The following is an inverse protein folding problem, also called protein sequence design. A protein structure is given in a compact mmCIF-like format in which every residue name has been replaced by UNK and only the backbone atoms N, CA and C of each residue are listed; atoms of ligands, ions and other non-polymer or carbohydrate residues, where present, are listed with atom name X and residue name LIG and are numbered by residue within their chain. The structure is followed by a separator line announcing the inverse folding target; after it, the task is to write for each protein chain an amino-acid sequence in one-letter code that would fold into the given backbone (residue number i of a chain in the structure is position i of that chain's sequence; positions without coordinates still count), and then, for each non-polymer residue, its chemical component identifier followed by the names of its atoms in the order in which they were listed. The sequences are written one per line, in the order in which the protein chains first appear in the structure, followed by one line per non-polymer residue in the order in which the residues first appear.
data_IF_120621796564
#
_entry.id   IF_120621796564
#
_cell.length_a   1.000
_cell.length_b   1.000
_cell.length_c   1.000
_cell.angle_alpha   90.00
_cell.angle_beta   90.00
_cell.angle_gamma   90.00
#
_symmetry.space_group_name_H-M   'P 1'
#
loop_
_entity.id
_entity.type
_entity.pdbx_description
1 polymer ?
#
# COMPACT_ATOMS: atom_id res chain seq x y z
N UNK A 1 1.42 -5.72 -18.60
CA UNK A 1 2.88 -4.51 -18.59
C UNK A 1 2.96 -3.67 -17.86
N UNK A 2 4.22 -3.57 -17.11
CA UNK A 2 4.26 -2.55 -16.31
C UNK A 2 4.48 -1.21 -16.80
N UNK A 3 3.86 -0.19 -17.40
CA UNK A 3 3.93 1.13 -17.79
C UNK A 3 5.12 2.12 -17.16
N UNK A 4 5.87 2.98 -18.04
CA UNK A 4 7.27 3.68 -17.85
C UNK A 4 6.57 4.70 -16.64
N UNK A 5 5.36 5.01 -16.61
CA UNK A 5 5.10 5.84 -15.51
C UNK A 5 4.41 4.95 -13.95
N UNK A 6 3.70 4.13 -14.54
CA UNK A 6 3.36 3.11 -12.89
C UNK A 6 5.20 3.09 -12.45
N UNK A 7 5.96 2.53 -13.15
CA UNK A 7 7.36 2.74 -12.58
C UNK A 7 7.87 4.04 -11.84
N UNK A 8 7.98 5.14 -12.40
CA UNK A 8 8.17 6.24 -11.90
C UNK A 8 7.19 6.84 -10.46
N UNK A 9 6.59 6.66 -10.78
CA UNK A 9 5.09 6.46 -9.41
C UNK A 9 5.43 5.88 -8.35
N UNK A 10 5.81 4.26 -9.00
CA UNK A 10 6.32 3.24 -7.64
C UNK A 10 7.60 3.85 -7.16
N UNK A 11 8.81 4.21 -7.82
CA UNK A 11 9.86 4.49 -7.63
C UNK A 11 10.05 5.96 -6.57
N UNK A 12 9.00 6.92 -6.80
CA UNK A 12 8.67 8.01 -6.68
C UNK A 12 8.12 8.32 -5.03
N UNK A 13 6.90 7.44 -4.83
CA UNK A 13 5.88 7.63 -3.78
C UNK A 13 7.16 6.22 -2.25
N UNK A 14 7.50 5.06 -3.40
CA UNK A 14 8.18 3.81 -2.30
C UNK A 14 9.49 4.43 -1.92
N UNK A 15 10.20 5.64 -2.57
CA UNK A 15 11.27 6.03 -2.00
C UNK A 15 11.21 7.36 -0.66
N UNK A 16 9.87 8.05 -1.14
CA UNK A 16 9.40 9.23 0.15
C UNK A 16 8.82 8.41 1.53
N UNK A 17 8.34 6.98 1.30
CA UNK A 17 8.06 6.22 2.18
C UNK A 17 9.28 6.00 2.85
N UNK A 18 10.29 5.60 2.19
CA UNK A 18 11.60 5.06 3.34
C UNK A 18 12.01 6.13 3.68
N UNK A 19 11.79 7.55 2.90
CA UNK A 19 12.22 8.60 3.64
C UNK A 19 11.85 9.36 5.27
N UNK A 20 10.49 8.57 5.01
CA UNK A 20 9.23 9.06 5.83
C UNK A 20 10.09 8.34 7.34
N UNK A 21 10.48 6.82 6.89
CA UNK A 21 10.86 5.84 8.00
C UNK A 21 11.82 6.19 7.87
N UNK A 22 12.84 6.72 7.98
CA UNK A 22 14.18 7.28 8.15
C UNK A 22 14.20 8.55 9.05
N UNK A 23 13.19 9.43 8.90
CA UNK A 23 13.23 10.57 9.63
C UNK A 23 12.25 9.99 11.16
N UNK A 24 11.11 9.16 11.15
CA UNK A 24 10.77 8.69 12.34
C UNK A 24 11.86 8.09 13.28
N UNK A 25 12.40 7.19 12.52
CA UNK A 25 13.68 6.76 13.14
C UNK A 25 14.61 7.30 13.91
N UNK A 26 14.54 8.82 12.94
CA UNK A 26 15.58 9.91 13.38
C UNK A 26 15.48 10.58 14.76
N UNK A 27 14.17 10.80 14.76
CA UNK A 27 12.70 11.37 15.48
C UNK A 27 12.98 10.26 17.06
N UNK A 28 12.83 9.21 16.50
CA UNK A 28 12.65 8.23 18.20
C UNK A 28 14.10 8.18 18.49
N UNK A 29 15.00 8.08 17.76
CA UNK A 29 16.38 7.93 18.48
C UNK A 29 16.77 9.55 19.34
N UNK A 30 16.30 10.48 19.03
CA UNK A 30 16.32 11.75 19.70
C UNK A 30 14.98 11.76 21.03
N UNK A 31 14.53 11.16 20.76
CA UNK A 31 13.05 10.74 22.16
C UNK A 31 13.36 9.42 22.83
N UNK A 32 14.75 9.24 22.88
CA UNK A 32 14.58 7.79 23.91
C UNK A 32 13.72 6.89 23.09
N UNK A 33 12.72 6.87 22.42
CA UNK A 33 11.62 5.77 21.89
C UNK A 33 12.32 4.21 21.72
N UNK A 34 11.76 3.36 22.10
CA UNK A 34 12.29 1.99 22.02
C UNK A 34 12.15 1.76 20.49
N UNK A 35 13.04 1.52 19.46
CA UNK A 35 13.50 1.39 18.23
C UNK A 35 12.81 0.10 17.42
N UNK A 36 12.69 -0.79 18.53
CA UNK A 36 12.58 -1.92 17.67
C UNK A 36 10.35 -1.72 17.88
N UNK A 37 10.13 -1.26 19.31
CA UNK A 37 8.98 -1.28 18.56
C UNK A 37 8.25 -0.08 17.62
N UNK A 38 8.90 0.85 17.42
CA UNK A 38 8.91 1.34 16.23
C UNK A 38 9.13 0.41 14.78
N UNK A 39 10.23 -0.01 15.53
CA UNK A 39 10.13 -1.19 14.02
C UNK A 39 9.21 -1.89 13.30
N UNK A 40 8.39 -2.66 14.57
CA UNK A 40 7.32 -3.08 14.59
C UNK A 40 5.84 -2.38 14.15
N UNK A 41 5.60 -1.50 14.49
CA UNK A 41 4.64 -0.32 14.14
C UNK A 41 4.92 -0.50 12.93
N UNK A 42 5.88 0.55 12.09
CA UNK A 42 6.47 0.37 10.54
C UNK A 42 6.26 -0.44 9.48
N UNK A 43 6.49 -1.48 9.80
CA UNK A 43 6.71 -2.97 9.63
C UNK A 43 5.42 -3.25 9.69
N UNK A 44 4.61 -3.58 10.62
CA UNK A 44 3.75 -3.94 10.88
C UNK A 44 1.91 -3.52 10.37
N UNK A 45 1.77 -2.45 10.64
CA UNK A 45 0.78 -1.21 9.91
C UNK A 45 1.03 -1.46 8.19
N UNK A 46 1.81 -1.40 7.45
CA UNK A 46 1.80 -1.43 6.33
C UNK A 46 1.65 -3.07 5.62
N UNK A 47 1.77 -3.94 6.62
CA UNK A 47 1.93 -5.49 5.84
C UNK A 47 0.49 -5.49 6.39
N UNK A 48 -0.38 -5.18 7.32
CA UNK A 48 -2.19 -5.37 7.20
C UNK A 48 -2.72 -4.32 6.24
N UNK A 49 -2.11 -2.99 6.19
CA UNK A 49 -2.86 -1.63 5.31
C UNK A 49 -2.47 -2.47 3.49
N UNK A 50 -1.52 -2.43 3.36
CA UNK A 50 -1.70 -2.57 1.54
C UNK A 50 -2.57 -4.29 1.17
N UNK A 51 -1.98 -4.81 1.77
CA UNK A 51 -2.97 -6.06 1.04
C UNK A 51 -4.80 -6.22 1.51
N UNK A 52 -5.40 -5.05 2.50
CA UNK A 52 -6.02 -4.37 2.41
C UNK A 52 -7.05 -3.47 1.18
N UNK A 53 -6.00 -2.80 1.38
CA UNK A 53 -6.32 -2.25 0.04
C UNK A 53 -6.45 -2.43 -1.39
N UNK A 54 -5.50 -3.30 -1.55
CA UNK A 54 -5.18 -4.15 -2.80
C UNK A 54 -6.71 -4.83 -2.76
N UNK A 55 -7.03 -5.82 -1.65
CA UNK A 55 -8.14 -6.65 -2.46
C UNK A 55 -9.58 -6.24 -1.96
N UNK A 56 -9.70 -5.09 -1.70
CA UNK A 56 -10.76 -4.24 -1.50
C UNK A 56 -11.18 -3.41 -2.85
N UNK A 57 -10.00 -3.78 -3.24
CA UNK A 57 -9.57 -2.51 -4.87
C UNK A 57 -9.73 -3.74 -6.19
N UNK A 58 -9.28 -5.15 -5.55
CA UNK A 58 -9.38 -5.96 -6.79
C UNK A 58 -10.79 -6.99 -6.81
N UNK A 59 -11.55 -6.47 -5.60
CA UNK A 59 -12.54 -7.39 -5.67
C UNK A 59 -13.53 -6.81 -7.06
N UNK A 60 -13.27 -5.81 -7.80
CA UNK A 60 -13.39 -5.47 -9.11
C UNK A 60 -13.02 -6.66 -10.34
N UNK A 61 -11.95 -7.68 -9.61
CA UNK A 61 -11.60 -8.70 -11.18
C UNK A 61 -12.19 -9.51 -10.39
N UNK A 62 -12.84 -9.94 -9.31
CA UNK A 62 -13.56 -11.14 -9.13
C UNK A 62 -14.88 -10.69 -9.83
N UNK A 63 -15.54 -10.05 -9.94
CA UNK A 63 -17.05 -9.17 -10.52
C UNK A 63 -16.79 -9.17 -12.02
N UNK A 64 -15.53 -8.79 -12.36
CA UNK A 64 -15.14 -8.87 -13.68
C UNK A 64 -15.05 -10.22 -14.50
N UNK A 65 -14.44 -10.87 -13.31
CA UNK A 65 -14.35 -12.88 -13.78
C UNK A 65 -15.83 -13.84 -13.61
N UNK A 66 -16.39 -13.02 -12.58
CA UNK A 66 -17.89 -13.55 -12.35
C UNK A 66 -18.93 -13.47 -13.86
N UNK A 67 -18.72 -11.93 -14.04
CA UNK A 67 -19.26 -11.34 -15.56
C UNK A 67 -18.91 -12.46 -16.52
N UNK A 68 -17.85 -12.72 -16.42
CA UNK A 68 -17.57 -13.63 -17.91
C UNK A 68 -17.65 -14.78 -18.25
N UNK A 69 -18.05 -15.32 -16.52
CA UNK A 69 -18.60 -16.65 -16.77
C UNK A 69 -20.01 -16.87 -16.89
N UNK A 70 -20.65 -15.69 -16.06
CA UNK A 70 -21.85 -16.10 -16.27
C UNK A 70 -22.82 -15.05 -17.05
N UNK A 71 -23.01 -15.37 -18.65
CA UNK A 71 -23.29 -14.49 -20.26
C UNK A 71 -24.60 -14.37 -19.68
N UNK A 72 -24.78 -13.12 -20.40
CA UNK A 72 -25.99 -11.98 -20.39
C UNK A 72 -26.95 -11.84 -19.34
N UNK A 73 -27.03 -9.91 -19.53
CA UNK A 73 -27.74 -9.74 -18.26
C UNK A 73 -27.61 -9.45 -17.08
N UNK A 74 -26.25 -9.41 -16.64
CA UNK A 74 -25.83 -8.51 -15.44
C UNK A 74 -25.28 -7.16 -16.23
N UNK A 75 -25.84 -6.06 -15.67
CA UNK A 75 -25.48 -4.17 -15.92
C UNK A 75 -24.43 -4.00 -15.77
N UNK A 76 -23.87 -3.04 -16.22
CA UNK A 76 -22.69 -2.36 -16.37
C UNK A 76 -21.21 -2.34 -15.96
N UNK A 77 -20.21 -3.48 -16.07
CA UNK A 77 -19.40 -4.15 -15.24
C UNK A 77 -18.44 -2.72 -14.09
N UNK A 78 -18.69 -1.19 -15.09
CA UNK A 78 -18.50 -0.09 -14.37
C UNK A 78 -19.24 0.25 -12.95
N UNK A 79 -20.01 -0.21 -12.60
CA UNK A 79 -21.53 -0.04 -11.44
C UNK A 79 -20.70 -0.70 -10.28
N UNK A 80 -19.77 -1.86 -10.60
CA UNK A 80 -18.94 -2.54 -9.73
C UNK A 80 -17.57 -2.07 -9.53
N UNK A 81 -17.69 -1.18 -10.31
CA UNK A 81 -16.20 0.01 -9.87
C UNK A 81 -15.96 0.06 -8.65
N UNK A 82 -15.08 -0.27 -7.83
CA UNK A 82 -14.60 -0.11 -6.31
C UNK A 82 -14.32 1.67 -6.25
N UNK A 83 -14.09 2.05 -7.34
CA UNK A 83 -13.72 4.00 -7.93
C UNK A 83 -15.33 4.21 -6.95
N UNK A 84 -16.17 3.82 -6.63
CA UNK A 84 -17.59 4.23 -5.99
C UNK A 84 -17.73 3.96 -4.89
N UNK A 85 -17.39 3.17 -4.56
CA UNK A 85 -17.30 2.55 -2.91
C UNK A 85 -16.57 3.18 -1.59
N UNK A 86 -15.51 3.54 -2.05
CA UNK A 86 -14.53 4.48 -1.68
C UNK A 86 -13.41 5.23 -2.58
N UNK A 87 -13.61 6.23 -2.83
CA UNK A 87 -12.95 7.47 -3.62
C UNK A 87 -12.24 7.68 -2.80
N UNK A 88 -10.64 6.52 -2.49
CA UNK A 88 -9.43 7.49 -2.34
C UNK A 88 -8.76 7.79 -3.05
N UNK A 89 -8.67 9.05 -3.53
CA UNK A 89 -7.71 9.43 -4.68
C UNK A 89 -6.46 9.33 -4.46
N UNK A 90 -5.23 8.83 -5.41
CA UNK A 90 -3.94 8.42 -5.47
C UNK A 90 -3.93 7.24 -4.51
N UNK A 91 -4.89 6.04 -4.75
CA UNK A 91 -4.57 4.74 -4.15
C UNK A 91 -3.06 4.02 -4.38
N UNK A 92 -2.73 3.93 -5.87
CA UNK A 92 -1.26 3.68 -6.05
C UNK A 92 -0.74 4.09 -5.17
N UNK A 93 -0.53 5.58 -5.07
CA UNK A 93 0.77 6.28 -4.46
C UNK A 93 1.07 5.92 -2.99
N UNK A 94 -0.53 5.57 -2.00
CA UNK A 94 -0.55 5.60 -0.81
C UNK A 94 -0.16 3.91 -0.59
N UNK A 95 -0.33 3.22 -1.37
CA UNK A 95 0.18 2.08 -1.30
C UNK A 95 1.86 1.66 -1.59
N UNK A 96 2.63 2.27 -2.46
CA UNK A 96 4.10 2.42 -2.78
C UNK A 96 4.28 3.27 -2.10
N UNK A 97 3.87 4.46 -0.85
CA UNK A 97 4.10 5.15 -0.06
C UNK A 97 4.57 3.87 0.97
N UNK A 98 3.02 3.15 1.79
CA UNK A 98 3.16 2.56 2.82
C UNK A 98 4.29 1.40 2.20
N UNK A 99 4.61 0.92 1.39
CA UNK A 99 5.30 0.28 1.01
C UNK A 99 6.72 0.18 1.24
N UNK A 100 7.01 1.54 0.95
CA UNK A 100 8.61 2.08 1.21
C UNK A 100 8.44 2.14 3.12
N UNK A 101 7.47 2.60 3.64
CA UNK A 101 7.64 3.24 4.88
C UNK A 101 7.75 1.16 5.66
N UNK A 102 7.43 0.17 5.39
CA UNK A 102 7.14 -0.77 5.43
C UNK A 102 8.75 -1.61 5.55
N UNK A 103 9.21 -1.02 4.26
CA UNK A 103 10.34 -1.69 3.99
C UNK A 103 11.75 -0.78 5.36
N UNK A 104 11.40 0.68 4.82
CA UNK A 104 12.07 0.84 6.32
C UNK A 104 11.89 0.71 7.37
N UNK A 105 10.74 0.29 7.91
CA UNK A 105 10.53 -0.33 9.13
C UNK A 105 10.82 -2.00 9.14
N UNK A 106 11.28 -2.42 8.37
CA UNK A 106 11.80 -4.02 8.32
C UNK A 106 13.29 -3.34 8.61
N UNK A 107 14.22 -3.02 7.82
CA UNK A 107 15.71 -2.59 7.74
C UNK A 107 15.50 -2.27 9.06
N UNK A 108 14.98 -1.57 9.76
CA UNK A 108 14.41 -0.79 11.56
C UNK A 108 14.83 -1.97 12.66
N UNK A 109 13.53 -3.15 12.14
CA UNK A 109 13.51 -3.86 12.59
C UNK A 109 14.73 -5.39 13.21
N UNK A 110 15.47 -4.92 11.14
CA UNK A 110 16.48 -6.00 11.06
C UNK A 110 17.61 -5.68 11.98
N UNK A 111 17.53 -4.21 12.44
CA UNK A 111 19.02 -3.41 13.13
C UNK A 111 18.91 -3.45 14.04
N UNK A 112 17.58 -3.02 15.00
CA UNK A 112 17.52 -3.39 16.42
C UNK A 112 17.08 -4.59 16.72
N UNK A 113 17.27 -5.51 15.84
CA UNK A 113 17.29 -6.79 16.97
C UNK A 113 18.63 -7.96 17.21
#
# INVERSE_FOLDING_TARGET
MVTSELKAVAVRWGGVGVLTAAVATGAAALNDFPLLLLGMILFGVPLMIVPLTVGVTDTGIDSASASAVIGDDIGNPQDYDPGNVLPIPGKVQAVCWLSGVGVGGFALLVWAA
#
